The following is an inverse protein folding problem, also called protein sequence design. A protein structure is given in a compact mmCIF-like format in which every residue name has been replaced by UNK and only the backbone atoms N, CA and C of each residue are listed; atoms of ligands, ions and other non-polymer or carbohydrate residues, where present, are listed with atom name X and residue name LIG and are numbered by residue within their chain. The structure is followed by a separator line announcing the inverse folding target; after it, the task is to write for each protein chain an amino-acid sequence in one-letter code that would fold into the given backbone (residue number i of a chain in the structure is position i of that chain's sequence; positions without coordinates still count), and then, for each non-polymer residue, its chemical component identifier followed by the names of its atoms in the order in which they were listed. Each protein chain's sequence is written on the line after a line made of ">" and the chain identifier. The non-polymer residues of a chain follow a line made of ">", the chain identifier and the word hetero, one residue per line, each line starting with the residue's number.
data_IF_675561179563
#
_entry.id   IF_675561179563
#
_cell.length_a   1.000
_cell.length_b   1.000
_cell.length_c   1.000
_cell.angle_alpha   90.00
_cell.angle_beta   90.00
_cell.angle_gamma   90.00
#
_symmetry.space_group_name_H-M   'P 1'
#
loop_
_entity.id
_entity.type
_entity.pdbx_description
1 polymer ?
#
# COMPACT_ATOMS: atom_id res chain seq x y z
N UNK A 1 -12.51 28.80 1.00
CA UNK A 1 -13.09 28.02 -0.38
C UNK A 1 -13.73 26.32 0.78
N UNK A 2 -14.87 26.14 -0.26
CA UNK A 2 -15.78 25.72 0.68
C UNK A 2 -16.27 24.57 -0.18
N UNK A 3 -15.97 23.19 0.27
CA UNK A 3 -16.70 22.13 -1.08
C UNK A 3 -17.40 21.26 0.42
N UNK A 4 -18.23 20.76 -0.94
CA UNK A 4 -19.29 19.54 0.30
C UNK A 4 -19.39 18.25 -0.73
N UNK A 5 -19.13 17.30 -0.03
CA UNK A 5 -19.43 16.20 -0.84
C UNK A 5 -20.15 15.27 -0.05
N UNK A 6 -20.65 13.72 -0.89
CA UNK A 6 -20.91 12.63 -0.20
C UNK A 6 -20.25 11.40 -0.62
N UNK A 7 -19.14 10.50 -0.20
CA UNK A 7 -18.77 9.20 -0.48
C UNK A 7 -19.29 8.39 -0.07
N UNK A 8 -19.46 7.34 -0.86
CA UNK A 8 -19.97 5.93 -0.76
C UNK A 8 -18.55 5.04 -1.00
N UNK A 9 -17.45 4.14 0.13
CA UNK A 9 -16.66 3.88 0.20
C UNK A 9 -16.87 2.13 0.24
N UNK A 10 -16.70 0.82 -0.53
CA UNK A 10 -17.58 0.02 -0.27
C UNK A 10 -16.18 -1.30 -0.62
N UNK A 11 -15.75 -2.00 -0.02
CA UNK A 11 -14.79 -2.76 -0.14
C UNK A 11 -15.07 -4.41 0.19
N UNK A 12 -14.64 -5.53 -0.38
CA UNK A 12 -14.72 -6.88 0.00
C UNK A 12 -13.45 -7.53 -0.36
N UNK A 13 -13.33 -8.74 0.49
CA UNK A 13 -11.54 -9.29 -0.03
C UNK A 13 -11.97 -10.72 0.80
N UNK A 14 -11.13 -11.43 0.03
CA UNK A 14 -11.01 -13.54 0.39
C UNK A 14 -9.55 -13.28 0.32
N UNK A 15 -9.33 -14.26 1.28
CA UNK A 15 -7.92 -15.15 1.75
C UNK A 15 -7.92 -16.45 1.60
N UNK A 16 -7.85 -17.08 0.74
CA UNK A 16 -7.61 -18.57 0.37
C UNK A 16 -6.14 -19.35 0.30
N UNK A 17 -6.74 -20.28 0.93
CA UNK A 17 -4.97 -20.88 1.44
C UNK A 17 -4.83 -21.44 -0.01
N UNK A 18 -3.55 -21.95 -0.70
CA UNK A 18 -3.50 -22.05 -1.69
C UNK A 18 -2.43 -23.39 -1.70
N UNK A 19 -2.06 -23.65 -0.84
CA UNK A 19 -0.80 -24.60 -0.44
C UNK A 19 -1.42 -26.05 0.81
N UNK A 20 -1.51 -26.61 0.36
CA UNK A 20 -1.66 -28.00 1.67
C UNK A 20 -0.20 -28.50 1.70
N UNK A 21 -0.18 -28.57 2.93
CA UNK A 21 0.94 -29.07 3.83
C UNK A 21 0.85 -28.63 5.38
N UNK A 22 1.73 -29.62 6.27
CA UNK A 22 1.95 -29.62 7.55
C UNK A 22 3.05 -28.31 7.85
N UNK A 23 3.86 -27.95 6.99
CA UNK A 23 4.44 -26.64 6.73
C UNK A 23 4.36 -25.37 7.30
N UNK A 24 5.03 -24.66 8.25
CA UNK A 24 4.31 -23.56 8.62
C UNK A 24 3.93 -22.50 7.30
N UNK A 25 5.30 -22.44 6.50
CA UNK A 25 5.25 -21.48 5.19
C UNK A 25 4.11 -21.87 4.22
N UNK A 26 3.87 -23.22 4.50
CA UNK A 26 2.14 -23.42 3.92
C UNK A 26 1.01 -23.12 4.33
N UNK A 27 0.92 -23.00 5.37
CA UNK A 27 -0.10 -22.67 5.87
C UNK A 27 -0.24 -20.81 6.09
N UNK A 28 0.71 -20.39 5.90
CA UNK A 28 0.69 -19.08 6.44
C UNK A 28 0.50 -17.92 4.50
N UNK A 29 0.72 -18.99 3.56
CA UNK A 29 0.89 -18.05 2.43
C UNK A 29 -0.64 -18.50 1.69
N UNK A 30 -1.57 -17.64 1.22
CA UNK A 30 -2.75 -17.29 1.42
C UNK A 30 -2.55 -16.36 -0.39
N UNK A 31 -3.89 -17.33 -1.68
CA UNK A 31 -4.24 -16.46 -2.63
C UNK A 31 -5.08 -15.17 -1.98
N UNK A 32 -4.76 -13.66 -2.02
CA UNK A 32 -6.20 -12.46 -1.44
C UNK A 32 -6.43 -12.47 -2.80
N UNK A 33 -8.04 -11.97 -2.72
CA UNK A 33 -9.02 -11.21 -3.91
C UNK A 33 -9.55 -10.45 -3.32
N UNK A 34 -9.55 -9.09 -3.83
CA UNK A 34 -10.52 -7.97 -3.09
C UNK A 34 -10.91 -6.52 -4.48
N UNK A 35 -12.31 -6.77 -3.99
CA UNK A 35 -13.04 -5.51 -5.09
C UNK A 35 -13.04 -4.14 -3.89
N UNK A 36 -12.80 -3.12 -4.52
CA UNK A 36 -12.98 -1.41 -4.56
C UNK A 36 -13.99 -0.85 -4.93
N UNK A 37 -15.23 -0.49 -4.74
CA UNK A 37 -15.84 0.49 -4.98
C UNK A 37 -16.18 2.15 -4.41
N UNK A 38 -15.29 3.05 -5.11
CA UNK A 38 -15.70 4.15 -4.50
C UNK A 38 -16.69 5.13 -5.47
N UNK A 39 -17.51 6.02 -4.51
CA UNK A 39 -18.30 6.61 -5.46
C UNK A 39 -17.97 8.02 -4.64
N UNK A 40 -17.50 9.14 -5.23
CA UNK A 40 -18.17 10.53 -4.77
C UNK A 40 -18.77 11.38 -5.52
N UNK A 41 -19.47 12.12 -4.93
CA UNK A 41 -20.05 12.99 -5.25
C UNK A 41 -20.06 14.50 -4.64
N UNK A 42 -19.89 15.26 -5.28
CA UNK A 42 -19.43 16.89 -4.90
C UNK A 42 -21.46 17.23 -4.97
N UNK A 43 -21.56 18.65 -3.68
CA UNK A 43 -22.79 19.15 -3.84
C UNK A 43 -22.35 20.26 -4.10
N UNK A 44 -21.26 20.74 -3.41
CA UNK A 44 -20.86 22.08 -4.05
C UNK A 44 -18.86 22.49 -4.09
N UNK A 45 -18.57 22.39 -4.99
CA UNK A 45 -17.07 22.55 -5.45
C UNK A 45 -16.51 23.78 -5.83
N UNK A 46 -15.49 24.02 -5.68
CA UNK A 46 -14.50 25.43 -5.55
C UNK A 46 -14.61 25.77 -7.08
N UNK A 47 -14.84 27.22 -7.68
CA UNK A 47 -15.14 28.01 -8.61
C UNK A 47 -13.59 27.52 -9.53
N UNK A 48 -13.59 27.30 -10.71
CA UNK A 48 -12.76 27.13 -11.96
C UNK A 48 -11.61 27.75 -11.88
N UNK A 49 -11.77 29.56 -10.97
CA UNK A 49 -10.68 29.68 -10.86
C UNK A 49 -9.37 29.53 -9.80
N UNK A 50 -10.31 28.73 -8.71
CA UNK A 50 -9.21 27.71 -7.87
C UNK A 50 -9.52 26.11 -7.82
N UNK A 51 -9.85 26.11 -8.67
CA UNK A 51 -9.54 24.45 -9.10
C UNK A 51 -10.16 24.30 -10.87
N UNK A 52 -8.87 24.73 -11.62
CA UNK A 52 -8.97 24.89 -12.99
C UNK A 52 -8.49 23.01 -13.64
N UNK A 53 -8.07 22.60 -12.58
CA UNK A 53 -7.86 21.24 -13.16
C UNK A 53 -9.63 20.06 -13.17
N UNK A 54 -10.10 21.38 -12.24
CA UNK A 54 -11.52 20.24 -11.92
C UNK A 54 -11.78 18.94 -10.89
N UNK A 55 -10.21 19.22 -9.82
CA UNK A 55 -10.06 17.88 -9.44
C UNK A 55 -11.34 17.88 -8.21
N UNK A 56 -12.12 18.43 -7.45
CA UNK A 56 -12.91 18.55 -7.00
C UNK A 56 -14.42 18.30 -7.75
N UNK A 57 -14.59 17.21 -8.36
CA UNK A 57 -15.49 16.67 -9.43
C UNK A 57 -15.82 15.51 -8.94
N UNK A 58 -17.33 14.95 -9.66
CA UNK A 58 -17.87 13.55 -9.12
C UNK A 58 -16.76 12.23 -9.51
N UNK A 59 -16.95 11.62 -8.80
CA UNK A 59 -15.56 10.21 -8.92
C UNK A 59 -16.49 8.83 -9.10
N UNK A 60 -16.15 7.74 -9.78
CA UNK A 60 -16.85 6.85 -9.78
C UNK A 60 -15.35 5.67 -10.13
N UNK A 61 -14.48 4.95 -9.06
CA UNK A 61 -13.59 4.02 -8.76
C UNK A 61 -13.75 3.09 -8.66
N UNK A 62 -13.85 1.67 -9.34
CA UNK A 62 -14.01 0.44 -9.25
C UNK A 62 -12.87 -0.46 -9.39
N UNK A 63 -12.36 -0.83 -8.22
CA UNK A 63 -10.82 -1.95 -8.35
C UNK A 63 -10.74 -3.26 -8.18
N UNK A 64 -10.37 -4.07 -8.83
CA UNK A 64 -10.18 -5.25 -8.62
C UNK A 64 -8.49 -5.48 -8.04
N UNK A 65 -8.45 -6.47 -7.20
CA UNK A 65 -7.04 -6.96 -6.62
C UNK A 65 -6.78 -8.44 -6.16
N UNK A 66 -5.32 -8.97 -6.97
CA UNK A 66 -5.27 -10.24 -6.66
C UNK A 66 -3.55 -10.43 -6.05
N UNK A 67 -3.46 -11.07 -5.43
CA UNK A 67 -2.07 -10.87 -4.88
C UNK A 67 -1.93 -12.25 -3.56
N UNK A 68 -0.53 -12.47 -3.85
CA UNK A 68 -0.07 -13.27 -2.71
C UNK A 68 0.40 -13.24 -1.59
N UNK A 69 0.07 -13.41 -0.61
CA UNK A 69 0.82 -13.29 0.72
C UNK A 69 1.39 -14.36 1.93
N UNK A 70 2.43 -14.04 1.78
CA UNK A 70 3.16 -15.55 2.99
C UNK A 70 3.47 -14.32 4.27
N UNK A 71 3.05 -14.37 5.43
CA UNK A 71 3.30 -13.53 6.59
C UNK A 71 3.33 -14.98 8.16
N UNK A 72 4.80 -14.19 8.54
CA UNK A 72 4.54 -14.80 9.83
C UNK A 72 4.70 -13.34 10.47
N UNK A 73 4.73 -13.92 11.62
CA UNK A 73 5.58 -13.03 13.16
C UNK A 73 6.68 -13.42 14.20
N UNK A 74 7.32 -12.86 14.30
CA UNK A 74 8.57 -13.05 15.06
C UNK A 74 8.14 -12.02 16.14
N UNK A 75 8.53 -12.79 16.92
CA UNK A 75 8.63 -11.88 18.68
C UNK A 75 10.03 -11.20 18.82
N UNK A 76 10.00 -10.23 19.16
CA UNK A 76 11.53 -9.20 19.52
C UNK A 76 11.13 -8.22 20.55
N UNK A 77 11.81 -7.62 21.48
CA UNK A 77 11.34 -6.36 22.48
C UNK A 77 12.68 -5.28 21.54
N UNK A 78 11.96 -4.11 22.65
CA UNK A 78 12.63 -2.57 22.64
C UNK A 78 12.50 -2.16 20.70
N UNK A 79 11.12 -2.47 20.31
CA UNK A 79 11.41 -1.67 18.90
C UNK A 79 10.17 -0.31 18.92
N UNK A 80 9.00 -0.50 19.61
CA UNK A 80 8.77 1.18 19.41
C UNK A 80 8.37 1.48 21.30
N UNK A 81 7.95 0.03 22.34
CA UNK A 81 8.27 0.07 23.15
C UNK A 81 9.18 -0.21 24.26
N UNK A 82 9.61 0.36 25.26
CA UNK A 82 10.60 -0.57 26.36
C UNK A 82 10.26 -1.29 27.20
N UNK A 83 11.12 -2.80 26.93
CA UNK A 83 11.26 -4.00 27.30
C UNK A 83 9.52 -4.94 27.37
N UNK A 84 9.02 -4.21 26.28
CA UNK A 84 7.79 -5.05 25.74
C UNK A 84 7.97 -5.72 24.23
N UNK A 85 7.53 -7.10 24.22
CA UNK A 85 7.31 -7.83 23.45
C UNK A 85 6.32 -7.56 22.89
N UNK A 86 7.12 -7.49 21.37
CA UNK A 86 5.95 -6.72 20.18
C UNK A 86 6.12 -8.11 18.83
N UNK A 87 5.35 -8.27 17.94
CA UNK A 87 5.19 -9.21 16.95
C UNK A 87 5.77 -8.08 16.05
N UNK A 88 6.54 -8.75 14.98
CA UNK A 88 7.31 -8.24 13.75
C UNK A 88 6.65 -9.18 12.70
N UNK A 89 6.21 -8.35 12.19
CA UNK A 89 5.67 -9.67 10.76
C UNK A 89 6.53 -9.51 9.55
N UNK A 90 7.46 -10.85 9.45
CA UNK A 90 8.35 -10.87 8.05
C UNK A 90 6.69 -11.98 7.26
N UNK A 91 7.69 -11.77 6.27
CA UNK A 91 7.54 -12.89 4.99
C UNK A 91 7.13 -11.67 3.43
N UNK A 92 7.09 -11.93 2.68
CA UNK A 92 6.44 -11.75 1.33
C UNK A 92 4.96 -11.39 0.73
N UNK A 93 4.87 -10.04 -0.23
CA UNK A 93 3.53 -10.23 -0.30
C UNK A 93 3.89 -9.44 -2.15
N UNK A 94 2.82 -10.00 -3.01
CA UNK A 94 3.28 -9.28 -4.28
C UNK A 94 1.90 -9.90 -4.45
N UNK A 95 1.37 -7.91 -5.54
CA UNK A 95 0.04 -8.00 -5.63
C UNK A 95 0.10 -6.98 -6.77
N UNK A 96 -1.31 -7.49 -7.86
CA UNK A 96 -1.40 -6.71 -9.10
C UNK A 96 -3.11 -6.15 -8.81
N UNK A 97 -3.26 -4.86 -9.14
CA UNK A 97 -4.13 -4.16 -8.56
C UNK A 97 -4.54 -3.57 -10.22
N UNK A 98 -6.27 -3.84 -10.85
CA UNK A 98 -6.67 -3.39 -11.97
C UNK A 98 -7.78 -2.37 -11.61
N UNK A 99 -8.28 -1.32 -12.36
CA UNK A 99 -10.01 -0.96 -12.14
C UNK A 99 -9.82 0.64 -13.06
N UNK A 100 -11.16 0.64 -13.15
CA UNK A 100 -11.69 1.78 -13.93
C UNK A 100 -12.14 2.77 -13.33
N UNK A 101 -11.58 4.16 -13.65
CA UNK A 101 -12.21 5.18 -13.09
C UNK A 101 -12.74 6.23 -13.73
N UNK A 102 -14.32 6.73 -13.46
CA UNK A 102 -14.69 7.97 -13.91
C UNK A 102 -15.04 8.86 -13.47
N UNK A 103 -14.26 9.90 -14.16
CA UNK A 103 -13.98 11.25 -13.41
C UNK A 103 -14.12 12.56 -14.68
N UNK A 104 -14.43 13.58 -14.13
CA UNK A 104 -14.28 14.73 -15.07
C UNK A 104 -15.10 14.42 -16.52
N UNK A 105 -16.23 13.65 -16.48
CA UNK A 105 -16.42 13.02 -17.91
C UNK A 105 -15.92 11.98 -18.23
N UNK A 106 -14.56 11.97 -17.76
CA UNK A 106 -13.52 10.55 -18.75
C UNK A 106 -13.69 9.40 -17.74
N UNK A 107 -13.33 8.68 -18.56
CA UNK A 107 -13.00 7.45 -17.81
C UNK A 107 -11.29 6.76 -18.66
N UNK A 108 -11.31 6.11 -17.29
CA UNK A 108 -9.65 5.75 -17.33
C UNK A 108 -9.41 4.29 -16.81
N UNK A 109 -8.44 3.76 -17.41
CA UNK A 109 -8.10 2.24 -16.72
C UNK A 109 -6.74 3.06 -15.60
N UNK A 110 -7.18 2.14 -14.34
CA UNK A 110 -6.00 1.85 -13.30
C UNK A 110 -5.14 0.72 -13.71
N UNK A 111 -3.83 0.59 -13.27
CA UNK A 111 -2.93 -0.29 -13.12
C UNK A 111 -2.05 -0.39 -11.80
N UNK A 112 -1.73 -1.06 -10.96
CA UNK A 112 -1.30 -1.12 -9.92
C UNK A 112 -0.54 -2.60 -9.76
N UNK A 113 0.75 -2.49 -8.94
CA UNK A 113 1.52 -3.23 -8.82
C UNK A 113 2.03 -3.08 -7.22
N UNK A 114 2.32 -3.89 -6.37
CA UNK A 114 2.75 -4.31 -5.14
C UNK A 114 3.89 -5.19 -4.91
N UNK A 115 4.83 -5.05 -4.43
CA UNK A 115 5.91 -5.85 -3.33
C UNK A 115 6.17 -5.51 -2.58
N UNK A 116 6.05 -6.53 -1.60
CA UNK A 116 6.70 -6.26 -0.03
C UNK A 116 7.91 -7.32 0.31
N UNK A 117 8.23 -7.07 1.12
CA UNK A 117 9.01 -8.38 1.65
C UNK A 117 9.68 -7.90 3.30
N UNK A 118 10.27 -8.81 4.05
CA UNK A 118 10.32 -8.59 5.66
C UNK A 118 10.96 -9.70 6.09
N UNK A 119 12.22 -9.72 6.78
CA UNK A 119 12.98 -10.70 7.38
C UNK A 119 13.89 -9.93 8.46
N UNK A 120 13.74 -11.28 9.21
CA UNK A 120 15.48 -10.85 10.06
C UNK A 120 16.99 -11.21 9.34
N UNK A 121 17.45 -10.73 9.16
CA UNK A 121 19.10 -11.37 9.22
C UNK A 121 20.02 -11.29 10.17
N UNK A 122 21.36 -12.24 9.88
CA UNK A 122 22.21 -11.98 10.73
C UNK A 122 22.76 -10.64 11.04
N UNK A 123 22.56 -9.23 10.85
CA UNK A 123 22.76 -7.72 11.10
C UNK A 123 21.22 -7.38 11.46
N UNK A 124 20.61 -7.44 11.48
CA UNK A 124 19.34 -6.89 12.35
C UNK A 124 17.81 -7.20 11.36
N UNK A 125 16.69 -6.79 11.14
CA UNK A 125 15.72 -6.65 10.52
C UNK A 125 15.90 -6.08 9.40
N UNK A 126 15.04 -6.52 8.27
CA UNK A 126 15.28 -4.76 6.83
C UNK A 126 13.54 -5.56 6.42
N UNK A 127 12.80 -4.81 6.25
CA UNK A 127 11.55 -5.06 5.69
C UNK A 127 11.70 -3.95 4.36
N UNK A 128 11.25 -4.05 3.33
CA UNK A 128 11.34 -3.22 1.73
C UNK A 128 9.51 -3.41 0.80
N UNK A 129 8.86 -2.48 0.65
CA UNK A 129 8.07 -2.10 0.22
C UNK A 129 7.73 -1.20 -1.34
N UNK A 130 7.45 -1.76 -2.29
CA UNK A 130 7.23 -1.25 -3.46
C UNK A 130 6.08 -1.43 -4.46
N UNK A 131 5.59 0.20 -4.36
CA UNK A 131 4.16 0.34 -5.25
C UNK A 131 4.54 0.95 -6.71
N UNK A 132 3.55 0.55 -7.23
CA UNK A 132 3.89 1.01 -8.60
C UNK A 132 2.24 1.11 -9.09
N UNK A 133 1.98 2.53 -9.15
CA UNK A 133 0.55 2.83 -9.85
C UNK A 133 0.23 4.01 -11.05
N UNK A 134 -0.39 3.18 -12.03
CA UNK A 134 -0.53 4.22 -13.46
C UNK A 134 -1.94 4.44 -13.75
N UNK A 135 -2.38 5.49 -14.25
CA UNK A 135 -3.82 5.61 -14.97
C UNK A 135 -3.71 5.43 -16.61
N UNK A 136 -4.58 4.47 -17.71
CA UNK A 136 -4.33 4.48 -18.87
C UNK A 136 -5.37 4.86 -19.50
N UNK A 137 -4.79 6.44 -20.40
CA UNK A 137 -6.20 7.16 -21.03
C UNK A 137 -5.81 6.98 -22.81
N UNK A 138 -6.70 6.40 -23.48
CA UNK A 138 -6.34 6.19 -24.82
C UNK A 138 -5.07 5.53 -24.70
N UNK A 139 -4.14 4.94 -24.51
CA UNK A 139 -3.36 4.02 -24.60
C UNK A 139 -2.07 4.71 -23.99
N UNK A 140 -2.08 6.30 -23.46
CA UNK A 140 -0.88 6.74 -23.02
C UNK A 140 -1.04 6.48 -21.54
N UNK A 141 0.03 6.45 -20.93
CA UNK A 141 0.17 6.56 -19.12
C UNK A 141 -0.18 8.17 -18.90
N UNK A 142 -0.69 8.43 -17.80
CA UNK A 142 -0.86 9.10 -17.46
C UNK A 142 -0.94 8.86 -15.45
N UNK A 143 -0.22 10.31 -14.84
CA UNK A 143 -0.26 10.15 -13.62
C UNK A 143 0.39 8.74 -12.77
N UNK A 144 1.85 8.47 -13.25
CA UNK A 144 2.49 7.30 -12.92
C UNK A 144 2.71 7.55 -11.83
N UNK A 145 2.99 7.15 -10.52
CA UNK A 145 3.50 6.85 -9.35
C UNK A 145 3.94 5.82 -8.97
N UNK A 146 5.97 5.79 -8.47
CA UNK A 146 5.80 5.34 -7.94
C UNK A 146 6.47 5.29 -6.30
N UNK A 147 6.23 4.72 -5.31
CA UNK A 147 6.30 4.85 -3.99
C UNK A 147 7.51 3.60 -3.70
N UNK A 148 8.79 4.01 -2.49
CA UNK A 148 9.04 3.06 -1.98
C UNK A 148 9.29 3.55 -0.24
N UNK A 149 9.25 2.27 0.23
CA UNK A 149 9.42 2.27 1.46
C UNK A 149 10.31 1.42 2.40
N UNK A 150 11.02 1.96 3.08
CA UNK A 150 11.90 0.19 3.89
C UNK A 150 11.95 0.74 5.02
N UNK A 151 12.54 -0.44 5.86
CA UNK A 151 12.36 -0.11 7.27
C UNK A 151 13.43 -1.15 7.92
N UNK A 152 14.77 -0.44 8.68
CA UNK A 152 15.42 -1.63 8.70
C UNK A 152 15.88 -1.13 10.41
N UNK A 153 16.10 -2.01 11.29
CA UNK A 153 16.82 -1.77 12.66
C UNK A 153 18.07 -2.92 12.77
N UNK A 154 18.80 -2.63 13.34
CA UNK A 154 19.83 -2.95 14.00
C UNK A 154 19.49 -4.19 14.85
N UNK A 155 20.20 -5.43 15.52
CA UNK A 155 20.12 -6.12 16.66
C UNK A 155 20.26 -5.23 17.74
N UNK A 156 20.14 -5.98 19.00
CA UNK A 156 19.29 -5.32 20.06
C UNK A 156 21.50 -5.27 20.63
N UNK A 157 21.84 -4.07 20.57
CA UNK A 157 22.93 -4.00 21.12
C UNK A 157 23.52 -3.54 22.73
N UNK A 158 23.94 -4.68 23.23
CA UNK A 158 24.26 -4.66 24.83
C UNK A 158 25.39 -3.90 25.17
N UNK A 159 25.66 -2.15 25.97
CA UNK A 159 26.62 -2.13 26.34
C UNK A 159 26.15 -1.70 28.20
N UNK A 160 26.69 -2.24 28.90
CA UNK A 160 26.73 -2.64 30.25
C UNK A 160 25.04 -2.33 30.71
N UNK A 161 24.17 -1.51 31.11
CA UNK A 161 23.32 -1.29 31.11
C UNK A 161 22.77 -0.47 30.24
N UNK A 162 23.29 -0.28 29.00
CA UNK A 162 22.42 0.43 27.94
C UNK A 162 21.72 -0.91 27.52
N UNK A 163 21.16 -0.43 26.54
CA UNK A 163 20.34 -1.27 25.44
C UNK A 163 19.92 -0.48 24.19
N UNK A 164 21.10 -0.34 23.15
CA UNK A 164 20.64 0.26 21.60
C UNK A 164 20.74 -0.68 20.73
N UNK A 165 19.67 -0.03 19.48
CA UNK A 165 19.03 0.09 18.99
C UNK A 165 19.09 1.27 17.73
N UNK A 166 19.55 1.20 16.38
CA UNK A 166 19.23 1.93 15.18
C UNK A 166 18.07 1.39 14.52
N UNK A 167 17.77 3.00 14.14
CA UNK A 167 16.49 2.48 13.12
C UNK A 167 16.64 3.92 12.02
N UNK A 168 16.72 2.86 10.39
CA UNK A 168 16.57 3.63 9.45
C UNK A 168 15.49 3.65 8.48
N UNK A 169 14.73 4.35 8.51
CA UNK A 169 13.28 4.04 7.94
C UNK A 169 13.12 5.37 6.24
N UNK A 170 14.20 5.18 5.32
CA UNK A 170 14.06 5.96 3.92
C UNK A 170 12.43 5.76 3.20
N UNK A 171 12.15 6.52 3.02
CA UNK A 171 10.83 6.74 2.38
C UNK A 171 11.20 7.58 0.45
N UNK A 172 10.24 7.52 -0.28
CA UNK A 172 10.36 8.06 -1.17
C UNK A 172 9.08 7.76 -2.18
N UNK A 173 8.41 9.24 -3.06
CA UNK A 173 7.50 9.03 -3.88
C UNK A 173 8.04 9.67 -5.43
N UNK A 174 7.95 9.11 -6.45
CA UNK A 174 8.01 9.49 -7.39
C UNK A 174 6.71 9.90 -8.43
N UNK A 175 6.99 10.75 -9.32
CA UNK A 175 5.47 10.73 -9.50
C UNK A 175 6.16 11.46 -11.52
N UNK A 176 5.64 10.35 -12.31
CA UNK A 176 5.84 10.66 -13.57
C UNK A 176 4.26 11.68 -14.44
N UNK A 177 4.18 12.07 -15.62
CA UNK A 177 3.11 12.09 -16.22
C UNK A 177 2.30 12.81 -15.75
N UNK A 178 2.50 13.72 -14.59
CA UNK A 178 1.67 14.61 -13.94
C UNK A 178 0.66 15.45 -14.67
N UNK A 179 -0.62 15.45 -14.45
CA UNK A 179 -1.70 16.68 -15.05
C UNK A 179 -1.65 17.43 -14.27
N UNK A 180 -1.10 18.82 -14.99
CA UNK A 180 -1.03 19.86 -14.58
C UNK A 180 -2.58 20.90 -14.61
#
# INVERSE_FOLDING_TARGET
>A
QNFKHNSQDLWLGHAFTILKGNSESVRTTNLVVAGRFLNVNYLESPSIEYDPTNFYSDEKFSLIGIGITSRKFIQDNYIFNNGIIEDVPIGKIFGITSGYQYKNNFGRYYFGTRAAFGNFYKWGFLSANFELGTFLEKSNTKQTAFSFQANYFTNLISLGKWKLRQFIKPQFIIGFNRVN
#
